data_IF_291944784715
#
_entry.id   IF_291944784715
#
_cell.length_a   1.000
_cell.length_b   1.000
_cell.length_c   1.000
_cell.angle_alpha   90.00
_cell.angle_beta   90.00
_cell.angle_gamma   90.00
#
_symmetry.space_group_name_H-M   'P 1'
#
loop_
_entity.id
_entity.type
_entity.pdbx_description
1 polymer ?
#
# COMPACT_ATOMS: atom_id res chain seq x y z
N UNK A 1 0.90 4.40 2.96
CA UNK A 1 0.10 4.35 3.93
C UNK A 1 0.43 3.70 5.36
N UNK A 2 0.02 3.21 5.69
CA UNK A 2 0.63 2.56 7.12
C UNK A 2 2.19 2.51 7.35
N UNK A 3 2.96 1.66 6.57
CA UNK A 3 4.30 1.97 6.66
C UNK A 3 4.55 3.99 6.72
N UNK A 4 4.10 4.35 5.49
CA UNK A 4 4.48 5.64 5.72
C UNK A 4 4.10 6.88 7.01
N UNK A 5 3.27 6.58 7.62
CA UNK A 5 2.76 6.85 9.03
C UNK A 5 3.79 6.45 10.44
N UNK A 6 4.21 5.14 10.08
CA UNK A 6 5.33 4.88 11.00
C UNK A 6 6.45 5.81 11.41
N UNK A 7 6.90 5.31 12.93
CA UNK A 7 8.00 6.42 13.33
C UNK A 7 9.29 6.63 12.22
N UNK A 8 9.82 5.15 12.02
CA UNK A 8 11.15 5.52 11.26
C UNK A 8 10.90 6.26 9.49
N UNK A 9 9.54 6.48 9.49
CA UNK A 9 9.42 6.80 7.62
C UNK A 9 8.70 8.10 8.20
N UNK A 10 7.88 8.58 8.77
CA UNK A 10 7.26 9.70 9.08
C UNK A 10 7.23 10.81 7.85
N UNK A 11 6.66 10.11 6.70
CA UNK A 11 6.50 10.42 5.04
C UNK A 11 4.89 11.21 5.31
N UNK A 12 4.00 10.99 5.82
CA UNK A 12 2.51 11.02 5.87
C UNK A 12 2.12 11.10 7.56
N UNK A 13 1.46 11.89 7.84
CA UNK A 13 0.57 12.25 9.04
C UNK A 13 -1.03 12.52 8.74
N UNK A 14 -1.95 11.86 9.31
CA UNK A 14 -3.15 11.87 9.29
C UNK A 14 -3.71 12.56 10.12
N UNK A 15 -5.05 12.95 9.68
CA UNK A 15 -5.65 14.20 10.66
C UNK A 15 -6.33 12.97 11.24
N UNK A 16 -6.98 13.59 12.46
CA UNK A 16 -7.45 12.88 14.01
C UNK A 16 -8.52 12.39 13.69
N UNK A 17 -9.79 12.73 12.26
CA UNK A 17 -10.80 12.50 11.55
C UNK A 17 -10.78 10.68 11.52
N UNK A 18 -9.58 10.61 10.72
CA UNK A 18 -8.87 9.27 10.21
C UNK A 18 -8.08 8.62 10.77
N UNK A 19 -7.81 8.91 12.15
CA UNK A 19 -6.88 8.18 12.82
C UNK A 19 -7.20 8.30 14.22
N UNK A 20 -6.30 7.15 15.05
CA UNK A 20 -6.90 6.59 16.68
C UNK A 20 -5.58 7.45 17.50
N UNK A 21 -5.59 8.04 18.62
CA UNK A 21 -4.66 8.03 19.51
C UNK A 21 -4.57 7.06 20.19
N UNK A 22 -2.87 6.61 20.95
CA UNK A 22 -2.65 5.90 21.69
C UNK A 22 -3.12 6.61 23.60
N UNK A 23 -3.49 5.93 23.65
CA UNK A 23 -4.01 6.29 25.66
C UNK A 23 -2.71 6.49 26.13
N UNK A 24 -1.36 5.71 26.10
CA UNK A 24 -0.32 6.19 26.55
C UNK A 24 0.73 7.34 25.76
N UNK A 25 0.65 7.59 24.58
CA UNK A 25 1.21 7.70 23.75
C UNK A 25 0.65 8.98 22.86
N UNK A 26 0.57 10.19 23.43
CA UNK A 26 -0.65 11.09 22.61
C UNK A 26 0.05 11.86 21.40
N UNK A 27 1.44 11.46 20.99
CA UNK A 27 2.10 11.63 19.87
C UNK A 27 1.69 10.44 18.55
N UNK A 28 1.28 9.40 19.12
CA UNK A 28 1.01 8.24 18.17
C UNK A 28 -0.12 8.20 17.65
N UNK A 29 0.02 8.74 16.23
CA UNK A 29 -1.25 8.24 15.36
C UNK A 29 -1.45 6.86 14.53
N UNK A 30 -2.11 6.36 15.24
CA UNK A 30 -2.30 4.71 14.34
C UNK A 30 -3.38 4.99 13.18
N UNK A 31 -2.91 4.22 12.20
CA UNK A 31 -3.18 4.49 11.02
C UNK A 31 -4.72 3.59 10.72
N UNK A 32 -5.19 3.35 11.74
CA UNK A 32 -6.50 2.35 11.51
C UNK A 32 -7.36 1.75 10.96
N UNK A 33 -8.00 3.09 10.47
CA UNK A 33 -8.98 3.08 9.08
C UNK A 33 -8.01 2.31 8.10
N UNK A 34 -6.71 2.51 8.05
CA UNK A 34 -5.88 1.75 6.27
C UNK A 34 -5.81 0.28 6.95
N UNK A 35 -5.56 0.04 8.05
CA UNK A 35 -5.68 -2.02 8.83
C UNK A 35 -6.90 -1.91 8.35
N UNK A 36 -7.70 -1.33 8.84
CA UNK A 36 -9.29 -2.05 8.83
C UNK A 36 -9.49 -2.08 7.28
N UNK A 37 -9.32 -1.00 6.72
CA UNK A 37 -9.55 -1.83 4.78
C UNK A 37 -8.89 -2.86 4.26
N UNK A 38 -7.47 -2.97 5.09
CA UNK A 38 -6.30 -4.37 4.37
C UNK A 38 -7.33 -5.44 5.07
N UNK A 39 -7.40 -5.42 6.75
CA UNK A 39 -8.06 -6.53 6.81
C UNK A 39 -9.21 -6.68 6.29
N UNK A 40 -10.33 -6.36 5.92
CA UNK A 40 -11.95 -6.35 5.43
C UNK A 40 -11.70 -7.30 3.61
N UNK A 41 -10.28 -7.14 2.76
CA UNK A 41 -9.61 -7.75 1.72
C UNK A 41 -10.20 -9.66 2.45
N UNK A 42 -9.77 -9.89 3.44
CA UNK A 42 -10.12 -11.43 3.55
C UNK A 42 -11.66 -11.31 3.99
N UNK A 43 -12.08 -10.84 4.18
CA UNK A 43 -14.20 -10.94 4.27
C UNK A 43 -14.64 -10.95 2.97
N UNK A 44 -14.10 -10.15 2.03
CA UNK A 44 -14.46 -10.08 0.96
C UNK A 44 -14.00 -11.43 -0.12
N UNK A 45 -12.71 -11.85 0.30
CA UNK A 45 -12.34 -12.93 -0.54
C UNK A 45 -13.44 -14.15 0.63
N UNK A 46 -13.67 -14.47 1.73
CA UNK A 46 -14.44 -15.28 2.36
C UNK A 46 -15.78 -15.38 1.20
N UNK A 47 -16.48 -14.05 1.16
CA UNK A 47 -17.44 -14.43 0.34
C UNK A 47 -17.41 -14.96 -0.53
N UNK A 48 -16.35 -14.58 -1.97
CA UNK A 48 -15.91 -15.07 -2.78
C UNK A 48 -15.96 -16.63 -3.01
N UNK A 49 -15.24 -17.06 -2.21
CA UNK A 49 -15.17 -18.50 -1.86
C UNK A 49 -16.09 -18.91 -1.77
N UNK A 50 -17.29 -18.59 -0.71
CA UNK A 50 -18.28 -18.96 -0.04
C UNK A 50 -19.01 -19.25 -1.44
N UNK A 51 -19.39 -17.96 -2.10
CA UNK A 51 -20.38 -18.20 -3.03
C UNK A 51 -19.72 -19.19 -4.62
N UNK A 52 -18.78 -19.21 -5.19
CA UNK A 52 -17.95 -20.38 -5.61
C UNK A 52 -18.38 -21.49 -5.19
N UNK A 53 -18.38 -22.42 -3.78
CA UNK A 53 -18.43 -23.39 -3.09
C UNK A 53 -19.95 -23.54 -3.29
N UNK A 54 -20.56 -22.69 -2.92
CA UNK A 54 -22.35 -22.87 -3.05
C UNK A 54 -22.77 -23.22 -4.66
N UNK A 55 -22.00 -22.69 -5.65
CA UNK A 55 -22.49 -22.73 -7.04
C UNK A 55 -21.87 -24.39 -7.45
N UNK A 56 -20.67 -24.53 -6.90
CA UNK A 56 -19.98 -26.05 -7.42
C UNK A 56 -21.18 -26.73 -7.37
N UNK A 57 -21.11 -27.42 -8.77
CA UNK A 57 -21.65 -28.82 -8.88
C UNK A 57 -23.29 -28.50 -8.59
N UNK A 58 -23.69 -27.47 -9.16
CA UNK A 58 -25.43 -27.82 -8.94
C UNK A 58 -26.11 -27.86 -10.47
N UNK A 59 -27.10 -28.94 -9.89
CA UNK A 59 -27.21 -29.43 -11.21
C UNK A 59 -28.51 -28.39 -12.07
N UNK A 60 -29.06 -28.41 -12.94
CA UNK A 60 -29.71 -27.44 -13.58
C UNK A 60 -31.33 -27.81 -13.49
N UNK A 61 -31.99 -26.85 -13.11
CA UNK A 61 -32.45 -25.15 -13.05
C UNK A 61 -32.09 -24.51 -11.63
N UNK A 62 -33.03 -24.07 -11.13
CA UNK A 62 -33.27 -23.49 -10.28
C UNK A 62 -33.23 -24.32 -8.88
N UNK A 63 -32.27 -24.29 -7.84
CA UNK A 63 -32.28 -25.07 -6.56
C UNK A 63 -32.14 -23.47 -5.51
N UNK A 64 -32.68 -24.40 -4.22
CA UNK A 64 -33.27 -23.40 -3.22
C UNK A 64 -31.73 -22.65 -2.73
N UNK A 65 -30.48 -23.54 -2.89
CA UNK A 65 -29.00 -23.07 -2.10
C UNK A 65 -28.67 -21.93 -3.15
N UNK A 66 -29.52 -21.23 -3.98
CA UNK A 66 -29.05 -19.85 -4.75
C UNK A 66 -29.61 -18.63 -3.69
N UNK A 67 -30.55 -18.63 -2.26
CA UNK A 67 -30.58 -18.06 -1.24
C UNK A 67 -29.79 -17.75 -0.76
N UNK A 68 -28.36 -18.46 -1.18
CA UNK A 68 -27.06 -17.71 -0.43
C UNK A 68 -26.74 -17.05 -0.79
N UNK A 69 -26.63 -16.87 -1.97
CA UNK A 69 -26.06 -15.90 -3.36
C UNK A 69 -25.82 -14.21 -2.44
N UNK A 70 -27.15 -14.07 -1.71
CA UNK A 70 -27.01 -11.94 -1.40
C UNK A 70 -26.09 -11.43 -0.87
N UNK A 71 -26.05 -12.45 0.59
CA UNK A 71 -25.40 -12.31 1.91
C UNK A 71 -24.68 -11.70 2.08
N UNK A 72 -23.73 -12.96 1.21
CA UNK A 72 -22.28 -12.30 0.95
C UNK A 72 -21.72 -11.35 0.15
N UNK A 73 -22.88 -10.87 -1.16
CA UNK A 73 -22.64 -10.46 -2.28
C UNK A 73 -22.82 -8.18 -1.74
N UNK A 74 -24.31 -8.94 -0.80
CA UNK A 74 -24.44 -7.22 -0.17
C UNK A 74 -23.52 -6.84 0.34
N UNK A 75 -23.17 -7.45 1.34
CA UNK A 75 -22.03 -7.65 2.37
C UNK A 75 -20.57 -6.95 1.70
N UNK A 76 -20.20 -7.95 0.32
CA UNK A 76 -18.92 -6.82 -0.46
C UNK A 76 -19.28 -5.95 -0.73
N UNK A 77 -20.61 -5.52 -1.18
CA UNK A 77 -20.43 -4.08 -2.05
C UNK A 77 -20.84 -3.18 -0.76
N UNK A 78 -21.14 -2.98 0.53
CA UNK A 78 -21.14 -2.57 1.41
C UNK A 78 -19.71 -2.11 1.87
N UNK A 79 -19.03 -3.04 2.33
CA UNK A 79 -17.31 -3.20 2.53
C UNK A 79 -16.57 -2.45 1.62
N UNK A 80 -16.66 -2.92 0.31
CA UNK A 80 -16.19 -1.63 -0.57
C UNK A 80 -16.60 -0.77 -0.69
N UNK A 81 -17.63 -0.30 -1.12
CA UNK A 81 -17.70 0.90 -1.07
C UNK A 81 -17.29 2.36 0.44
N UNK A 82 -17.74 1.79 1.34
CA UNK A 82 -17.19 2.07 2.75
C UNK A 82 -15.65 2.39 2.65
N UNK A 83 -15.23 1.14 2.25
CA UNK A 83 -13.80 1.52 2.53
C UNK A 83 -13.29 1.98 1.32
N UNK A 84 -14.06 2.51 0.21
CA UNK A 84 -13.39 3.41 -0.68
C UNK A 84 -13.70 4.68 -0.20
N UNK A 85 -15.20 5.33 0.89
CA UNK A 85 -15.00 6.90 1.12
C UNK A 85 -14.73 7.25 2.10
N UNK A 86 -14.00 5.84 2.87
CA UNK A 86 -13.17 6.26 4.09
C UNK A 86 -11.39 6.40 3.22
N UNK A 87 -10.82 5.80 2.54
CA UNK A 87 -9.84 5.95 2.01
C UNK A 87 -10.02 7.16 0.92
N UNK A 88 -11.00 7.56 0.63
CA UNK A 88 -11.11 8.75 -0.09
C UNK A 88 -10.82 10.42 1.05
N UNK A 89 -11.92 9.90 1.97
CA UNK A 89 -11.33 10.78 3.28
C UNK A 89 -10.07 11.32 3.70
N UNK A 90 -9.63 9.99 4.13
CA UNK A 90 -8.06 9.88 4.29
C UNK A 90 -6.98 10.52 3.55
N UNK A 91 -7.11 10.60 2.61
CA UNK A 91 -6.44 10.72 1.78
C UNK A 91 -6.56 12.53 1.33
N UNK A 92 -7.48 12.67 1.39
CA UNK A 92 -7.96 14.21 1.04
C UNK A 92 -7.62 15.12 2.25
N UNK A 93 -7.25 14.48 3.38
CA UNK A 93 -6.71 15.04 4.66
C UNK A 93 -5.35 15.11 4.76
N UNK A 94 -4.72 14.12 3.82
CA UNK A 94 -3.45 13.67 4.66
C UNK A 94 -2.44 14.76 4.39
N UNK A 95 -1.63 15.01 5.06
CA UNK A 95 -0.18 15.69 5.16
C UNK A 95 0.74 15.04 4.72
N UNK A 96 1.56 15.76 3.68
CA UNK A 96 3.16 14.74 3.24
C UNK A 96 4.05 15.90 3.88
N UNK A 97 5.06 15.11 4.69
CA UNK A 97 6.21 15.35 5.10
C UNK A 97 7.39 15.91 4.48
N UNK A 98 7.11 16.29 3.16
CA UNK A 98 8.19 16.88 1.82
C UNK A 98 9.35 16.87 2.56
N UNK A 99 9.99 17.48 3.33
CA UNK A 99 11.21 17.61 4.21
C UNK A 99 11.99 16.48 4.02
N UNK A 100 10.86 15.46 5.00
CA UNK A 100 11.53 14.16 5.05
C UNK A 100 11.58 12.63 4.11
N UNK A 101 10.67 13.16 3.12
CA UNK A 101 10.90 12.20 1.75
C UNK A 101 11.91 12.88 1.02
N UNK A 102 12.29 13.91 0.90
CA UNK A 102 13.36 14.62 0.57
C UNK A 102 14.63 14.42 1.06
N UNK A 103 14.56 14.23 2.48
CA UNK A 103 16.19 13.91 3.07
C UNK A 103 16.57 12.09 3.25
N UNK A 104 15.45 11.94 2.82
CA UNK A 104 15.14 10.26 2.72
C UNK A 104 16.43 9.66 1.69
N UNK A 105 16.36 10.31 0.25
CA UNK A 105 16.89 9.95 -1.00
C UNK A 105 17.57 10.84 -1.08
N UNK A 106 18.67 11.56 -0.09
CA UNK A 106 19.89 12.48 0.01
C UNK A 106 21.00 11.40 -0.14
N UNK A 107 20.94 10.53 0.66
CA UNK A 107 21.89 9.15 0.43
C UNK A 107 21.64 7.87 0.60
N UNK A 108 20.96 7.65 -0.53
CA UNK A 108 19.93 6.33 -0.53
C UNK A 108 20.77 5.93 -2.11
N UNK A 109 21.89 6.68 -2.69
CA UNK A 109 22.00 6.25 -3.84
C UNK A 109 21.62 5.59 -5.00
N UNK A 110 19.94 6.27 -4.83
CA UNK A 110 19.04 6.17 -6.27
C UNK A 110 19.70 6.75 -7.75
N UNK A 111 20.82 7.44 -6.97
CA UNK A 111 20.60 8.41 -8.46
C UNK A 111 21.69 7.17 -8.98
N UNK A 112 21.73 6.36 -8.96
CA UNK A 112 23.96 5.22 -9.57
C UNK A 112 23.19 5.33 -10.79
N UNK A 113 21.46 4.67 -10.84
CA UNK A 113 21.18 4.47 -11.99
C UNK A 113 21.66 5.32 -13.27
N UNK A 114 21.24 6.69 -12.84
CA UNK A 114 20.99 8.06 -13.64
C UNK A 114 22.81 7.82 -14.47
N UNK A 115 23.96 8.19 -13.23
CA UNK A 115 24.89 8.00 -13.41
C UNK A 115 25.20 6.69 -14.35
N UNK A 116 24.88 5.41 -14.14
CA UNK A 116 25.34 4.25 -15.25
C UNK A 116 24.78 4.81 -16.94
N UNK A 117 23.42 5.07 -16.63
CA UNK A 117 23.09 5.69 -18.11
C UNK A 117 23.94 6.79 -18.67
N UNK A 118 23.86 8.14 -17.82
CA UNK A 118 24.58 8.94 -18.00
C UNK A 118 26.23 8.28 -19.22
N UNK A 119 26.77 7.33 -18.39
CA UNK A 119 27.94 6.73 -19.21
C UNK A 119 28.02 6.15 -19.90
N UNK A 120 26.70 5.51 -19.93
CA UNK A 120 26.65 4.28 -21.41
C UNK A 120 26.11 5.51 -22.79
N UNK A 121 25.07 6.43 -22.53
CA UNK A 121 25.43 7.92 -23.73
C UNK A 121 26.27 8.16 -23.98
N UNK A 122 27.35 8.41 -22.91
CA UNK A 122 28.60 8.82 -23.32
C UNK A 122 29.49 7.71 -24.44
N UNK A 123 28.87 6.55 -24.31
CA UNK A 123 29.53 6.06 -25.79
C UNK A 123 30.52 4.24 -24.72
N UNK A 124 29.88 4.44 -23.19
CA UNK A 124 30.31 3.08 -22.56
C UNK A 124 29.12 2.21 -23.00
N UNK A 125 29.82 0.75 -22.79
CA UNK A 125 28.84 -0.54 -22.80
C UNK A 125 28.32 -0.39 -21.31
N UNK A 126 26.81 -0.43 -21.53
CA UNK A 126 26.23 -0.24 -20.57
C UNK A 126 26.87 -1.37 -19.05
N UNK A 127 27.21 -2.50 -19.80
CA UNK A 127 27.58 -3.52 -18.34
C UNK A 127 28.90 -2.87 -17.78
N UNK A 128 29.74 -2.33 -18.59
CA UNK A 128 31.19 -1.48 -17.85
C UNK A 128 30.55 -0.29 -17.37
N UNK A 129 29.86 0.53 -17.81
CA UNK A 129 29.07 1.57 -16.76
C UNK A 129 28.39 1.26 -15.13
N UNK A 130 27.89 0.40 -15.77
CA UNK A 130 27.16 -0.22 -14.32
C UNK A 130 28.42 -1.20 -13.36
N UNK A 131 29.63 -1.55 -13.68
CA UNK A 131 30.01 -2.00 -13.38
C UNK A 131 31.56 -0.73 -12.43
N UNK A 132 31.40 0.50 -12.85
CA UNK A 132 32.21 1.46 -12.59
C UNK A 132 31.69 2.20 -11.43
N UNK A 133 30.09 2.07 -11.93
CA UNK A 133 29.38 3.03 -10.58
C UNK A 133 29.06 2.06 -9.85
N UNK A 134 28.72 1.05 -9.72
CA UNK A 134 28.81 0.26 -8.67
C UNK A 134 30.16 0.11 -7.41
N UNK A 135 31.30 0.02 -8.25
CA UNK A 135 32.57 0.18 -7.91
C UNK A 135 32.58 1.63 -6.64
N UNK A 136 32.22 2.91 -7.25
CA UNK A 136 31.64 4.20 -6.79
C UNK A 136 31.17 3.74 -5.24
N UNK A 137 29.88 3.77 -5.72
CA UNK A 137 28.92 3.48 -4.68
C UNK A 137 29.39 2.79 -3.44
N UNK A 138 29.84 1.42 -3.83
CA UNK A 138 30.79 0.90 -2.66
C UNK A 138 32.37 1.90 -2.05
N UNK A 139 32.56 2.90 -2.90
CA UNK A 139 33.57 3.36 -1.89
C UNK A 139 33.27 4.81 -1.46
N UNK A 140 32.00 4.97 -1.92
CA UNK A 140 30.99 6.08 -1.07
C UNK A 140 30.38 5.80 0.50
N UNK A 141 30.07 4.19 0.22
CA UNK A 141 29.78 3.99 1.39
C UNK A 141 30.57 3.88 2.98
N UNK A 142 31.67 3.60 2.45
CA UNK A 142 33.43 3.21 3.22
C UNK A 142 33.78 4.70 4.28
#
# INVERSE_FOLDING_TARGET
IINWCSFEYQYISLSDSFSTGSSIMPQKKNPDMAELIRGKTGRVYGHLLGLLTVMKSLPLAYNKDLQEDKEGMFDTVETILNSLDVLAGMLSSMQVNKAKMQQSIENDFSNATELADYLAEKGLPFREAHEIVGKLVLDSIK
#
